data_IF_549634545054
#
_entry.id   IF_549634545054
#
_cell.length_a   1.000
_cell.length_b   1.000
_cell.length_c   1.000
_cell.angle_alpha   90.00
_cell.angle_beta   90.00
_cell.angle_gamma   90.00
#
_symmetry.space_group_name_H-M   'P 1'
#
loop_
_entity.id
_entity.type
_entity.pdbx_description
1 polymer ?
#
# COMPACT_ATOMS: atom_id res chain seq x y z
N UNK A 1 -2.49 -44.57 1.12
CA UNK A 1 -2.65 -43.19 0.27
C UNK A 1 -3.23 -43.68 -1.43
N UNK A 2 -2.86 -45.37 -1.37
CA UNK A 2 -3.00 -45.45 -2.53
C UNK A 2 -4.41 -46.16 -2.95
N UNK A 3 -5.28 -46.01 -1.48
CA UNK A 3 -6.73 -46.37 -1.81
C UNK A 3 -7.39 -45.40 -0.98
N UNK A 4 -6.72 -43.89 -1.64
CA UNK A 4 -8.12 -42.60 -1.64
C UNK A 4 -8.82 -42.59 -2.36
N UNK A 5 -9.71 -42.14 -2.43
CA UNK A 5 -11.07 -41.65 -3.31
C UNK A 5 -10.20 -40.43 -3.85
N UNK A 6 -9.71 -40.37 -4.61
CA UNK A 6 -8.98 -38.29 -5.46
C UNK A 6 -10.82 -37.94 -5.96
N UNK A 7 -11.58 -38.64 -5.90
CA UNK A 7 -12.89 -37.79 -6.49
C UNK A 7 -13.96 -37.15 -5.13
N UNK A 8 -13.11 -37.47 -4.41
CA UNK A 8 -14.05 -36.99 -2.84
C UNK A 8 -13.53 -35.74 -2.18
N UNK A 9 -14.13 -34.58 -1.52
CA UNK A 9 -12.78 -34.08 -0.85
C UNK A 9 -12.41 -34.40 0.23
N UNK A 10 -12.90 -35.22 0.98
CA UNK A 10 -11.88 -36.18 2.17
C UNK A 10 -10.94 -36.67 1.17
N UNK A 11 -10.93 -37.65 0.44
CA UNK A 11 -9.37 -38.04 -0.36
C UNK A 11 -8.39 -37.66 -0.98
N UNK A 12 -8.99 -36.58 -1.54
CA UNK A 12 -8.28 -34.94 -2.47
C UNK A 12 -7.48 -34.19 -0.87
N UNK A 13 -8.29 -34.24 0.02
CA UNK A 13 -7.31 -33.57 1.23
C UNK A 13 -5.69 -34.26 1.89
N UNK A 14 -6.75 -35.59 2.58
CA UNK A 14 -5.68 -36.47 2.51
C UNK A 14 -4.48 -36.79 1.64
N UNK A 15 -4.76 -36.81 0.67
CA UNK A 15 -3.56 -36.95 -0.50
C UNK A 15 -2.64 -35.32 -0.40
N UNK A 16 -3.35 -34.31 -0.25
CA UNK A 16 -2.75 -33.15 -0.31
C UNK A 16 -1.64 -33.22 1.05
N UNK A 17 -2.81 -33.31 1.81
CA UNK A 17 -1.70 -33.20 3.41
C UNK A 17 -0.74 -34.17 3.47
N UNK A 18 -0.67 -35.84 2.67
CA UNK A 18 0.60 -36.31 2.77
C UNK A 18 1.40 -35.90 1.76
N UNK A 19 1.26 -35.93 0.69
CA UNK A 19 2.57 -34.57 -0.61
C UNK A 19 2.81 -33.76 0.16
N UNK A 20 2.52 -32.90 1.08
CA UNK A 20 2.66 -31.61 1.70
C UNK A 20 3.72 -31.61 2.45
N UNK A 21 3.31 -33.06 3.57
CA UNK A 21 4.43 -33.05 4.68
C UNK A 21 5.67 -33.97 3.80
N UNK A 22 5.14 -35.13 3.20
CA UNK A 22 6.47 -35.60 2.06
C UNK A 22 7.55 -34.82 1.24
N UNK A 23 7.21 -33.65 1.04
CA UNK A 23 7.63 -32.38 0.02
C UNK A 23 8.37 -31.16 1.29
N UNK A 24 8.05 -31.38 2.22
CA UNK A 24 8.21 -30.17 3.12
C UNK A 24 8.41 -30.94 4.70
N UNK A 25 9.26 -31.76 4.65
CA UNK A 25 9.21 -32.85 6.33
C UNK A 25 9.86 -31.77 7.42
N UNK A 26 10.44 -31.05 7.54
CA UNK A 26 10.85 -29.98 8.48
C UNK A 26 9.40 -28.94 8.76
N UNK A 27 8.84 -28.94 8.29
CA UNK A 27 7.78 -27.71 7.76
C UNK A 27 6.98 -27.34 8.57
N UNK A 28 6.62 -26.67 9.05
CA UNK A 28 5.16 -26.87 9.93
C UNK A 28 4.22 -25.89 9.37
N UNK A 29 3.20 -27.17 9.45
CA UNK A 29 2.13 -26.67 8.58
C UNK A 29 0.77 -26.80 9.04
N UNK A 30 0.08 -25.86 9.07
CA UNK A 30 -1.01 -25.34 9.36
C UNK A 30 -2.43 -25.16 8.45
N UNK A 31 -3.53 -25.54 8.40
CA UNK A 31 -4.67 -25.46 7.34
C UNK A 31 -5.51 -24.33 8.07
N UNK A 32 -5.99 -23.76 7.16
CA UNK A 32 -6.72 -22.17 6.94
C UNK A 32 -8.51 -23.23 6.36
N UNK A 33 -9.49 -23.26 7.07
CA UNK A 33 -10.98 -23.19 7.21
C UNK A 33 -11.74 -22.03 6.98
N UNK A 34 -11.86 -21.79 5.79
CA UNK A 34 -12.13 -20.50 5.36
C UNK A 34 -13.46 -19.69 5.94
N UNK A 35 -13.33 -18.29 5.97
CA UNK A 35 -14.83 -17.50 6.78
C UNK A 35 -16.26 -17.99 5.77
N UNK A 36 -17.68 -17.70 6.44
CA UNK A 36 -18.45 -17.81 6.14
C UNK A 36 -19.29 -16.79 4.97
N UNK A 37 -19.07 -17.50 3.92
CA UNK A 37 -19.69 -16.61 2.54
C UNK A 37 -21.45 -15.92 2.76
N UNK A 38 -21.33 -14.67 2.42
CA UNK A 38 -22.52 -14.32 2.20
C UNK A 38 -23.57 -14.24 1.09
N UNK A 39 -22.96 -15.12 0.09
CA UNK A 39 -23.47 -15.36 -1.13
C UNK A 39 -24.53 -16.58 -0.65
N UNK A 40 -26.09 -16.85 -1.26
CA UNK A 40 -26.43 -17.80 -1.83
C UNK A 40 -26.18 -18.74 -2.61
N UNK A 41 -25.33 -19.90 -2.18
CA UNK A 41 -24.56 -20.79 -3.05
C UNK A 41 -25.45 -22.08 -2.75
N UNK A 42 -25.93 -22.60 -3.36
CA UNK A 42 -26.77 -23.89 -2.69
C UNK A 42 -26.53 -24.89 -2.35
N UNK A 43 -25.07 -24.88 -1.99
CA UNK A 43 -24.33 -25.99 -1.25
C UNK A 43 -23.65 -25.50 0.29
N UNK A 44 -24.33 -24.51 0.47
CA UNK A 44 -24.00 -23.70 2.09
C UNK A 44 -24.84 -24.85 2.96
N UNK A 45 -25.90 -25.49 2.58
CA UNK A 45 -26.23 -26.60 4.04
C UNK A 45 -25.49 -27.65 4.00
N UNK A 46 -24.60 -27.83 3.16
CA UNK A 46 -24.10 -29.42 3.44
C UNK A 46 -22.43 -28.73 4.11
N UNK A 47 -22.41 -27.31 4.51
CA UNK A 47 -20.85 -26.81 4.28
C UNK A 47 -20.09 -27.23 5.73
N UNK A 48 -21.03 -27.74 7.06
CA UNK A 48 -21.06 -27.89 7.73
C UNK A 48 -20.20 -29.53 7.84
N UNK A 49 -21.08 -30.56 7.32
CA UNK A 49 -20.60 -32.13 7.11
C UNK A 49 -18.59 -31.82 6.53
N UNK A 50 -18.66 -30.86 5.40
CA UNK A 50 -16.99 -30.62 5.23
C UNK A 50 -16.42 -29.79 6.04
N UNK A 51 -16.72 -28.89 6.91
CA UNK A 51 -15.52 -28.21 7.67
C UNK A 51 -15.50 -29.74 9.19
N UNK A 52 -16.47 -30.26 9.41
CA UNK A 52 -16.51 -31.50 10.04
C UNK A 52 -15.26 -32.44 9.48
N UNK A 53 -15.31 -32.55 8.42
CA UNK A 53 -14.35 -33.82 7.43
C UNK A 53 -12.99 -33.04 7.53
N UNK A 54 -12.92 -31.98 7.13
CA UNK A 54 -11.55 -31.07 7.15
C UNK A 54 -11.07 -31.29 8.43
N UNK A 55 -11.82 -30.82 9.73
CA UNK A 55 -11.65 -31.15 11.35
C UNK A 55 -10.55 -32.58 11.03
N UNK A 56 -11.66 -33.20 11.37
CA UNK A 56 -11.31 -34.91 11.43
C UNK A 56 -10.39 -35.34 10.59
N UNK A 57 -9.68 -34.98 9.38
CA UNK A 57 -8.48 -35.11 8.42
C UNK A 57 -7.26 -34.39 8.68
N UNK A 58 -7.72 -33.43 9.23
CA UNK A 58 -6.47 -32.50 9.77
C UNK A 58 -5.88 -33.17 11.11
N UNK A 59 -7.04 -32.98 12.08
CA UNK A 59 -6.24 -34.00 13.24
C UNK A 59 -5.66 -35.74 12.91
N UNK A 60 -6.38 -36.16 11.90
CA UNK A 60 -5.64 -37.55 11.82
C UNK A 60 -4.31 -37.51 11.44
N UNK A 61 -4.03 -36.17 10.69
CA UNK A 61 -2.57 -35.93 10.57
C UNK A 61 -2.06 -35.32 11.26
N UNK A 62 -2.67 -34.63 12.53
CA UNK A 62 -1.10 -34.07 13.53
C UNK A 62 -1.11 -32.76 12.32
N UNK A 63 -1.88 -32.33 11.90
CA UNK A 63 -2.34 -30.25 11.46
C UNK A 63 -3.07 -29.85 12.16
N UNK A 64 -2.61 -28.81 12.87
CA UNK A 64 -3.48 -27.53 13.21
C UNK A 64 -4.11 -27.02 12.13
N UNK A 65 -5.36 -26.76 13.04
CA UNK A 65 -6.34 -25.28 12.01
C UNK A 65 -6.80 -24.58 12.58
N UNK A 66 -7.10 -23.47 11.69
CA UNK A 66 -7.62 -22.25 11.76
C UNK A 66 -9.03 -22.30 11.50
N UNK A 67 -9.95 -22.36 12.23
CA UNK A 67 -11.30 -22.23 11.74
C UNK A 67 -11.93 -21.00 12.05
N UNK A 68 -11.68 -19.92 10.62
CA UNK A 68 -12.54 -19.08 10.75
C UNK A 68 -14.28 -19.26 10.52
N UNK A 69 -14.88 -20.44 9.67
CA UNK A 69 -15.92 -20.67 9.77
C UNK A 69 -16.77 -20.39 11.03
N UNK A 70 -16.22 -21.00 11.93
CA UNK A 70 -17.04 -20.95 13.27
C UNK A 70 -16.87 -20.15 14.10
N UNK A 71 -16.19 -19.33 13.53
CA UNK A 71 -15.57 -18.32 14.24
C UNK A 71 -16.80 -16.76 14.27
N UNK A 72 -17.20 -16.84 15.52
CA UNK A 72 -18.51 -15.84 15.59
C UNK A 72 -18.01 -14.61 15.37
N UNK A 73 -16.95 -14.55 16.22
CA UNK A 73 -16.57 -12.71 16.15
C UNK A 73 -15.98 -11.85 15.06
N UNK A 74 -15.15 -13.34 14.16
CA UNK A 74 -15.01 -12.94 12.95
C UNK A 74 -16.42 -12.87 11.98
N UNK A 75 -17.23 -13.77 11.77
CA UNK A 75 -17.75 -13.90 10.93
C UNK A 75 -19.32 -12.88 11.20
N UNK A 76 -19.24 -12.17 12.28
CA UNK A 76 -20.39 -11.09 12.91
C UNK A 76 -19.14 -9.70 12.54
N UNK A 77 -18.28 -9.50 12.39
CA UNK A 77 -17.48 -8.63 11.77
C UNK A 77 -17.43 -8.51 9.93
N UNK A 78 -17.22 -9.46 9.59
CA UNK A 78 -17.22 -10.08 7.84
C UNK A 78 -18.51 -10.04 7.34
N UNK A 79 -19.81 -9.98 8.49
CA UNK A 79 -21.58 -9.77 7.75
C UNK A 79 -21.38 -8.65 7.85
N UNK A 80 -20.77 -7.82 8.16
CA UNK A 80 -21.34 -6.46 8.55
C UNK A 80 -21.44 -5.48 6.98
N UNK A 81 -20.91 -6.20 6.05
CA UNK A 81 -21.19 -5.35 4.34
C UNK A 81 -20.28 -5.69 3.74
N UNK A 82 -20.81 -5.43 2.09
CA UNK A 82 -20.38 -5.86 0.92
C UNK A 82 -19.04 -4.99 1.46
N UNK A 83 -18.52 -4.22 1.71
CA UNK A 83 -17.49 -3.25 2.54
C UNK A 83 -16.00 -4.39 2.33
N UNK A 84 -16.10 -5.70 2.99
CA UNK A 84 -15.06 -6.89 2.76
C UNK A 84 -14.90 -7.94 1.59
N UNK A 85 -16.04 -7.48 0.70
CA UNK A 85 -15.92 -8.54 -0.08
C UNK A 85 -16.05 -8.34 -1.32
N UNK A 86 -15.66 -8.40 -2.22
CA UNK A 86 -15.76 -8.03 -3.83
C UNK A 86 -16.81 -8.15 -4.75
N UNK A 87 -17.56 -9.49 -4.37
CA UNK A 87 -18.47 -9.98 -5.04
C UNK A 87 -19.38 -11.15 -4.41
N UNK A 88 -19.05 -10.52 -3.17
CA UNK A 88 -20.12 -11.94 -2.09
C UNK A 88 -19.55 -12.98 -1.25
N UNK A 89 -18.39 -13.24 -2.31
CA UNK A 89 -17.35 -14.15 -1.88
C UNK A 89 -16.42 -14.17 -1.60
N UNK A 90 -15.82 -13.29 -2.55
CA UNK A 90 -13.62 -12.95 -2.15
C UNK A 90 -13.95 -11.98 -1.82
N UNK A 91 -12.86 -12.06 -0.89
CA UNK A 91 -12.21 -10.87 -0.30
C UNK A 91 -11.88 -10.11 -0.91
N UNK A 92 -11.63 -8.64 -0.81
CA UNK A 92 -11.25 -7.27 -1.22
C UNK A 92 -9.72 -7.11 0.07
N UNK A 93 -9.49 -5.80 -0.42
CA UNK A 93 -8.37 -5.75 0.67
C UNK A 93 -8.51 -5.50 1.41
N UNK A 94 -9.46 -4.93 1.96
CA UNK A 94 -10.27 -4.53 3.55
C UNK A 94 -10.91 -6.17 4.03
N UNK A 95 -11.05 -6.84 3.33
CA UNK A 95 -11.41 -8.43 3.87
C UNK A 95 -9.96 -9.21 4.14
N UNK A 96 -9.14 -9.28 3.34
CA UNK A 96 -7.57 -9.45 3.84
C UNK A 96 -6.94 -9.11 4.47
N UNK A 97 -7.24 -7.48 5.16
CA UNK A 97 -6.78 -6.87 6.34
C UNK A 97 -7.29 -7.35 7.56
N UNK A 98 -9.13 -7.57 7.32
CA UNK A 98 -9.13 -8.49 8.43
C UNK A 98 -8.69 -9.44 8.88
N UNK A 99 -8.30 -10.25 7.88
CA UNK A 99 -8.28 -12.58 7.82
C UNK A 99 -6.63 -11.78 8.16
N UNK A 100 -5.68 -11.20 7.71
CA UNK A 100 -4.49 -11.37 8.04
C UNK A 100 -3.75 -11.52 9.51
N UNK A 101 -4.56 -10.83 10.49
CA UNK A 101 -3.79 -11.03 11.82
C UNK A 101 -4.28 -12.30 12.39
N UNK A 102 -5.45 -12.62 11.63
CA UNK A 102 -5.99 -14.59 12.39
C UNK A 102 -5.09 -14.96 12.07
N UNK A 103 -4.77 -15.18 10.57
CA UNK A 103 -3.66 -16.24 10.26
C UNK A 103 -2.45 -15.81 10.47
N UNK A 104 -2.09 -14.75 10.69
CA UNK A 104 -0.76 -14.31 11.65
C UNK A 104 -0.60 -15.13 12.68
N UNK A 105 -1.34 -14.29 13.58
CA UNK A 105 -1.74 -15.44 15.19
C UNK A 105 -1.59 -16.93 15.16
N UNK A 106 -2.54 -17.71 14.73
CA UNK A 106 -2.34 -19.06 14.13
C UNK A 106 -1.22 -19.59 13.49
N UNK A 107 -0.30 -18.83 12.65
CA UNK A 107 1.37 -19.24 12.57
C UNK A 107 2.12 -19.00 13.47
N UNK A 108 2.09 -18.06 14.34
CA UNK A 108 2.83 -17.95 15.46
C UNK A 108 2.09 -19.31 16.77
N UNK A 109 1.31 -19.09 16.82
CA UNK A 109 0.93 -20.15 17.75
C UNK A 109 0.99 -21.86 17.29
N UNK A 110 0.87 -21.98 15.90
CA UNK A 110 1.94 -23.49 15.66
C UNK A 110 3.33 -23.82 15.59
N UNK A 111 3.95 -22.29 15.32
CA UNK A 111 5.60 -22.20 15.41
C UNK A 111 6.27 -22.36 16.79
N UNK A 112 4.99 -21.90 17.93
CA UNK A 112 5.55 -21.99 19.29
C UNK A 112 6.28 -20.30 19.40
N UNK A 113 6.29 -19.77 18.48
CA UNK A 113 6.87 -18.58 19.17
C UNK A 113 5.53 -17.27 18.84
N UNK A 114 5.73 -16.69 20.19
CA UNK A 114 4.64 -15.54 20.28
C UNK A 114 4.43 -14.55 19.51
N UNK A 115 3.07 -14.27 19.36
CA UNK A 115 2.85 -13.41 17.76
C UNK A 115 3.16 -11.98 18.40
N UNK A 116 4.24 -11.06 18.19
CA UNK A 116 4.42 -10.19 18.52
C UNK A 116 3.49 -9.84 16.95
N UNK A 117 1.87 -8.72 16.90
CA UNK A 117 1.00 -8.17 15.47
C UNK A 117 2.43 -7.37 15.18
N UNK A 118 2.21 -7.63 13.64
CA UNK A 118 3.21 -6.75 13.05
C UNK A 118 2.62 -5.28 12.61
N UNK A 119 1.42 -4.98 13.33
CA UNK A 119 0.76 -3.93 13.84
C UNK A 119 1.72 -3.63 15.47
N UNK A 120 2.60 -3.24 15.50
CA UNK A 120 2.32 -2.12 17.02
C UNK A 120 1.22 -1.16 16.45
N UNK A 121 0.58 -0.85 17.89
CA UNK A 121 -1.09 -0.51 17.69
C UNK A 121 -0.33 1.17 17.69
N UNK A 122 -1.17 1.50 16.29
CA UNK A 122 -0.80 2.87 15.76
C UNK A 122 -0.46 3.48 16.64
N UNK A 123 0.53 4.76 16.13
CA UNK A 123 1.23 5.34 16.76
C UNK A 123 0.18 6.63 17.38
N UNK A 124 -0.06 6.74 18.96
CA UNK A 124 -1.06 7.80 19.13
C UNK A 124 -0.60 8.95 18.68
N UNK A 125 -1.85 10.22 18.62
CA UNK A 125 -1.71 11.76 17.69
C UNK A 125 -0.28 12.33 18.28
N UNK A 126 -0.29 11.97 20.08
CA UNK A 126 1.08 12.37 20.99
C UNK A 126 2.34 12.51 20.35
N UNK A 127 2.33 10.59 20.01
CA UNK A 127 3.68 9.79 19.74
C UNK A 127 3.97 10.68 18.07
N UNK A 128 3.07 10.61 17.12
CA UNK A 128 3.40 11.12 15.75
C UNK A 128 3.89 12.40 15.84
N UNK A 129 3.58 13.68 16.88
CA UNK A 129 3.59 14.68 16.76
C UNK A 129 5.35 14.41 17.79
N UNK A 130 5.20 13.99 18.70
CA UNK A 130 6.87 13.80 19.24
C UNK A 130 7.67 13.50 18.03
N UNK A 131 7.88 12.22 17.40
CA UNK A 131 8.93 11.66 16.78
C UNK A 131 9.08 12.50 15.63
N UNK A 132 8.17 13.67 14.85
CA UNK A 132 8.11 14.92 13.35
C UNK A 132 8.45 16.34 14.24
N UNK A 133 7.88 16.18 15.20
CA UNK A 133 8.64 17.53 16.32
C UNK A 133 10.17 18.15 16.14
N UNK A 134 10.62 19.27 15.31
CA UNK A 134 11.96 19.48 15.23
C UNK A 134 12.55 18.91 14.04
N UNK A 135 11.95 18.19 13.24
CA UNK A 135 12.78 18.07 11.90
C UNK A 135 12.49 18.38 11.15
N UNK A 136 13.22 17.90 9.81
CA UNK A 136 13.37 18.99 8.47
C UNK A 136 12.88 18.27 7.70
N UNK A 137 11.85 18.53 6.48
CA UNK A 137 11.12 17.95 5.52
C UNK A 137 11.76 18.41 4.36
N UNK A 138 12.01 17.52 2.87
CA UNK A 138 11.74 18.35 1.72
C UNK A 138 10.44 17.31 1.07
N UNK A 139 9.72 18.21 0.18
CA UNK A 139 8.64 17.55 -0.50
C UNK A 139 9.19 17.87 -2.10
N UNK A 140 8.88 16.75 -3.17
CA UNK A 140 9.20 16.66 -4.00
C UNK A 140 7.85 16.07 -5.32
N UNK A 141 7.36 16.97 -6.32
CA UNK A 141 6.00 16.33 -6.79
C UNK A 141 5.11 16.97 -7.86
N UNK A 142 4.15 16.75 -8.19
CA UNK A 142 3.58 17.43 -9.42
C UNK A 142 2.48 18.04 -8.47
N UNK A 143 1.53 18.51 -9.17
CA UNK A 143 0.54 19.44 -8.94
C UNK A 143 -0.48 18.93 -7.76
N UNK A 144 -0.61 17.70 -6.94
CA UNK A 144 -1.08 17.28 -5.90
C UNK A 144 0.03 17.67 -4.59
N UNK A 145 1.23 17.35 -4.98
CA UNK A 145 2.40 18.12 -3.70
C UNK A 145 2.22 19.37 -4.38
N UNK A 146 2.37 20.06 -5.04
CA UNK A 146 2.40 21.54 -4.93
C UNK A 146 1.06 22.57 -4.58
N UNK A 147 0.06 21.47 -4.40
CA UNK A 147 -1.01 22.16 -3.79
C UNK A 147 -1.96 23.27 -4.54
N UNK A 148 -2.06 22.88 -5.87
CA UNK A 148 -2.33 24.30 -6.61
C UNK A 148 -3.85 24.25 -5.83
N UNK A 149 -4.34 23.78 -5.38
CA UNK A 149 -6.16 24.08 -5.36
C UNK A 149 -6.37 24.73 -3.55
N UNK A 150 -5.20 24.59 -3.33
CA UNK A 150 -4.93 25.16 -1.57
C UNK A 150 -5.67 26.84 -1.72
N UNK A 151 -7.17 26.70 -1.49
CA UNK A 151 -7.42 28.25 -2.01
C UNK A 151 -7.31 28.92 -0.48
N UNK A 152 -7.44 28.24 0.83
CA UNK A 152 -7.31 28.89 1.93
C UNK A 152 -5.61 29.15 2.84
N UNK A 153 -4.93 28.36 1.99
CA UNK A 153 -3.44 28.68 2.51
C UNK A 153 -2.41 29.09 0.85
N UNK A 154 -3.29 28.68 0.06
CA UNK A 154 -2.14 29.02 -1.44
C UNK A 154 -1.58 27.76 -1.66
N UNK A 155 -1.24 27.98 -3.40
CA UNK A 155 -0.05 27.00 -3.70
C UNK A 155 1.52 26.77 -2.94
N UNK A 156 1.70 25.32 -2.89
CA UNK A 156 3.00 24.94 -2.25
C UNK A 156 2.60 24.89 -0.62
N UNK A 157 1.33 25.08 -0.11
CA UNK A 157 1.28 24.56 1.56
C UNK A 157 0.85 23.35 1.67
N UNK A 158 -0.62 23.12 0.86
CA UNK A 158 -0.96 21.55 1.08
C UNK A 158 -0.86 20.95 2.54
N UNK A 159 -0.43 19.41 2.08
CA UNK A 159 -0.06 19.03 3.26
C UNK A 159 1.59 19.11 3.71
N UNK A 160 2.26 19.61 2.93
CA UNK A 160 3.34 19.73 3.75
C UNK A 160 3.28 21.14 4.95
N UNK A 161 2.69 21.69 4.37
CA UNK A 161 2.71 23.02 5.15
C UNK A 161 2.08 22.39 6.72
N UNK A 162 0.58 21.81 6.31
CA UNK A 162 -0.04 21.47 7.21
C UNK A 162 0.88 19.91 8.74
N UNK A 163 1.29 20.20 7.72
CA UNK A 163 2.30 18.57 8.46
C UNK A 163 3.08 19.16 9.23
N UNK A 164 4.03 20.40 9.00
CA UNK A 164 4.45 21.30 9.76
C UNK A 164 3.70 21.88 10.30
N UNK A 165 2.78 22.87 10.41
CA UNK A 165 2.04 23.23 11.55
C UNK A 165 1.77 22.65 12.62
N UNK A 166 0.95 21.25 12.40
CA UNK A 166 0.22 20.88 13.29
C UNK A 166 1.10 19.31 13.77
N UNK A 167 2.28 19.05 13.45
CA UNK A 167 3.30 18.46 13.92
C UNK A 167 4.81 18.92 14.27
N UNK A 168 4.78 20.11 14.11
CA UNK A 168 5.76 20.86 14.81
C UNK A 168 7.67 20.55 13.78
N UNK A 169 7.51 20.40 12.55
CA UNK A 169 8.52 20.03 11.76
C UNK A 169 9.31 21.49 12.18
N UNK A 170 10.73 21.41 12.39
CA UNK A 170 11.71 22.80 12.45
C UNK A 170 11.01 23.61 11.15
N UNK A 171 11.35 22.96 9.92
CA UNK A 171 11.44 23.37 8.79
C UNK A 171 11.33 22.45 7.38
N UNK A 172 10.05 22.94 7.04
CA UNK A 172 10.28 22.19 5.00
C UNK A 172 10.32 23.35 4.31
N UNK A 173 10.58 22.79 2.99
CA UNK A 173 10.57 22.84 1.53
C UNK A 173 10.08 22.27 0.92
N UNK A 174 8.68 22.78 0.06
CA UNK A 174 8.31 22.20 -1.43
C UNK A 174 8.40 22.92 -2.14
N UNK A 175 9.64 21.92 -2.97
CA UNK A 175 9.91 22.05 -4.36
C UNK A 175 9.35 21.43 -5.61
N UNK A 176 7.86 20.94 -4.92
CA UNK A 176 6.60 20.44 -6.08
C UNK A 176 6.27 21.73 -6.73
N UNK A 177 6.19 20.94 -8.25
CA UNK A 177 5.57 22.36 -9.24
C UNK A 177 4.03 21.86 -10.20
N UNK A 178 3.52 22.41 -10.00
CA UNK A 178 2.19 22.04 -10.78
C UNK A 178 2.82 21.27 -12.30
N UNK A 179 1.80 20.32 -13.02
CA UNK A 179 2.34 19.18 -14.01
C UNK A 179 3.44 18.51 -14.08
N UNK A 180 4.14 19.00 -12.89
CA UNK A 180 5.18 18.08 -12.67
C UNK A 180 5.49 16.30 -13.26
N UNK A 181 6.34 16.06 -14.57
CA UNK A 181 6.05 14.44 -14.33
C UNK A 181 7.20 13.73 -13.92
N UNK A 182 7.05 12.50 -14.00
CA UNK A 182 8.08 11.47 -13.74
C UNK A 182 9.01 11.46 -14.58
N UNK A 183 8.43 11.00 -15.82
CA UNK A 183 9.10 10.81 -16.83
C UNK A 183 9.67 11.67 -17.72
N UNK A 184 11.08 11.95 -17.94
CA UNK A 184 11.57 13.21 -18.90
C UNK A 184 10.67 13.31 -20.33
N UNK A 185 9.99 12.18 -20.74
CA UNK A 185 9.12 12.58 -21.50
C UNK A 185 8.48 13.55 -22.10
N UNK A 186 8.23 13.93 -21.38
CA UNK A 186 7.12 15.21 -21.18
C UNK A 186 7.53 16.21 -21.21
N UNK A 187 9.17 16.09 -21.32
CA UNK A 187 10.00 17.54 -21.44
C UNK A 187 10.48 18.03 -19.66
N UNK A 188 11.12 19.14 -19.76
CA UNK A 188 12.16 19.51 -18.51
C UNK A 188 10.78 19.87 -16.82
N UNK A 189 10.05 19.79 -17.00
CA UNK A 189 9.35 20.15 -15.73
C UNK A 189 9.13 18.62 -14.92
N UNK A 190 10.11 18.07 -14.40
CA UNK A 190 10.41 16.55 -14.16
C UNK A 190 10.39 17.27 -12.56
N UNK A 191 10.12 15.90 -11.23
CA UNK A 191 10.20 15.53 -10.11
C UNK A 191 11.66 15.23 -9.88
N UNK A 192 12.55 14.70 -10.65
CA UNK A 192 14.03 14.41 -11.37
C UNK A 192 14.56 15.89 -11.06
N UNK A 193 13.98 16.54 -11.51
CA UNK A 193 15.02 17.97 -12.01
C UNK A 193 14.69 18.81 -10.48
N UNK A 194 13.42 18.45 -9.62
CA UNK A 194 13.30 19.36 -8.59
C UNK A 194 14.42 18.88 -7.57
N UNK A 195 14.48 17.41 -7.96
CA UNK A 195 15.20 16.93 -6.45
C UNK A 195 17.07 17.43 -6.63
N UNK A 196 17.52 17.22 -7.98
CA UNK A 196 18.89 17.68 -8.30
C UNK A 196 18.71 19.21 -8.62
N UNK A 197 17.31 19.82 -8.61
CA UNK A 197 17.95 21.09 -8.78
C UNK A 197 17.54 21.54 -7.28
N UNK A 198 17.74 21.08 -6.05
CA UNK A 198 17.22 21.48 -4.20
C UNK A 198 18.95 21.73 -3.87
N UNK A 199 18.94 22.97 -3.43
CA UNK A 199 20.06 23.38 -2.57
C UNK A 199 20.28 22.02 -1.76
N UNK A 200 21.37 21.60 -1.76
CA UNK A 200 21.91 20.23 -0.64
C UNK A 200 21.57 20.60 0.58
N UNK A 201 20.86 20.01 1.28
CA UNK A 201 20.67 20.25 2.45
C UNK A 201 20.19 18.73 3.25
N UNK A 202 20.87 18.03 4.52
CA UNK A 202 20.24 17.31 5.23
C UNK A 202 18.85 17.42 5.86
N UNK A 203 17.70 16.37 5.16
CA UNK A 203 16.63 16.33 5.81
C UNK A 203 16.36 15.28 6.27
N UNK A 204 15.53 15.35 7.89
CA UNK A 204 15.28 13.93 8.55
C UNK A 204 14.60 13.52 6.94
N UNK A 205 12.99 13.71 6.70
CA UNK A 205 12.33 13.51 5.32
C UNK A 205 12.64 13.90 4.28
N UNK A 206 12.10 12.84 3.18
CA UNK A 206 12.06 13.40 1.47
C UNK A 206 11.09 12.69 1.51
N UNK A 207 9.99 13.21 0.75
CA UNK A 207 8.32 13.08 0.04
C UNK A 207 8.42 13.38 -1.07
N UNK A 208 8.42 12.17 -1.75
CA UNK A 208 8.35 11.94 -3.34
C UNK A 208 7.16 11.89 -3.60
N UNK A 209 6.13 12.24 -4.49
CA UNK A 209 5.14 12.18 -4.89
C UNK A 209 4.81 12.57 -6.77
N UNK A 210 4.01 11.77 -7.34
CA UNK A 210 4.00 12.19 -8.74
C UNK A 210 3.40 11.00 -9.53
N UNK A 211 3.38 10.98 -10.99
CA UNK A 211 2.68 9.85 -11.66
C UNK A 211 1.30 10.13 -12.41
N UNK A 212 0.48 11.20 -11.83
CA UNK A 212 -0.89 11.68 -12.17
C UNK A 212 -0.64 12.64 -13.80
N UNK A 213 0.47 13.11 -13.61
CA UNK A 213 0.74 13.95 -15.06
C UNK A 213 0.67 12.69 -16.14
N UNK A 214 2.14 11.54 -15.65
CA UNK A 214 2.19 10.60 -16.57
C UNK A 214 1.41 10.29 -17.29
N UNK A 215 0.67 9.64 -16.34
CA UNK A 215 -0.93 9.03 -16.79
C UNK A 215 -2.09 10.06 -17.59
N UNK A 216 -2.15 10.98 -16.58
CA UNK A 216 -3.17 12.15 -17.89
C UNK A 216 -2.53 12.21 -19.33
N UNK A 217 -1.05 12.54 -19.63
CA UNK A 217 -0.67 11.76 -20.71
C UNK A 217 -0.39 11.05 -21.46
N UNK A 218 -0.65 9.73 -20.74
CA UNK A 218 -0.72 8.59 -21.54
C UNK A 218 1.18 8.18 -21.43
N UNK A 219 1.57 8.17 -20.59
CA UNK A 219 3.32 7.96 -20.67
C UNK A 219 3.25 6.53 -20.53
N UNK A 220 3.44 5.52 -22.01
CA UNK A 220 3.87 4.39 -22.08
C UNK A 220 4.39 3.95 -20.23
N UNK A 221 4.06 2.97 -20.07
CA UNK A 221 4.49 2.28 -18.32
C UNK A 221 6.15 1.34 -18.75
N UNK A 222 6.69 1.01 -19.69
CA UNK A 222 7.87 0.59 -19.32
C UNK A 222 7.56 -1.02 -18.16
N UNK A 223 8.97 -1.34 -18.06
CA UNK A 223 9.25 -2.18 -16.70
C UNK A 223 10.70 -1.46 -16.06
N UNK A 224 10.32 -1.82 -14.49
CA UNK A 224 11.22 -1.41 -13.97
C UNK A 224 12.41 -2.40 -13.93
N UNK A 225 13.90 -1.40 -13.55
CA UNK A 225 14.70 -2.39 -13.89
C UNK A 225 14.94 -3.25 -12.58
N UNK A 226 16.21 -4.24 -13.39
CA UNK A 226 16.78 -5.24 -12.30
C UNK A 226 17.83 -4.79 -11.69
N UNK A 227 18.33 -3.03 -12.18
CA UNK A 227 19.39 -2.47 -11.46
C UNK A 227 19.59 -2.53 -10.55
N UNK A 228 20.62 -2.59 -9.13
CA UNK A 228 20.59 -2.09 -7.96
C UNK A 228 21.64 -0.85 -8.26
N UNK A 229 21.44 -0.53 -6.92
CA UNK A 229 22.60 0.92 -6.52
C UNK A 229 24.03 0.70 -6.72
N UNK A 230 24.62 -0.84 -6.75
CA UNK A 230 26.40 -1.02 -7.28
C UNK A 230 26.36 -1.54 -8.44
N UNK A 231 25.37 -1.46 -9.05
CA UNK A 231 25.38 -1.85 -10.79
C UNK A 231 24.41 -0.77 -12.19
N UNK A 232 24.02 0.10 -11.06
CA UNK A 232 23.60 1.52 -11.85
C UNK A 232 24.02 2.08 -13.13
N UNK A 233 23.37 1.98 -14.02
CA UNK A 233 23.73 2.82 -15.55
C UNK A 233 23.06 3.43 -16.20
N UNK A 234 22.20 4.54 -15.88
CA UNK A 234 21.54 5.62 -16.41
C UNK A 234 21.45 5.44 -18.25
N UNK A 235 22.63 5.03 -18.78
CA UNK A 235 22.00 4.67 -20.09
C UNK A 235 21.19 3.65 -20.39
N UNK A 236 21.22 2.52 -19.75
CA UNK A 236 20.62 1.54 -19.98
C UNK A 236 18.77 1.58 -19.56
N UNK A 237 18.25 2.98 -18.84
CA UNK A 237 16.98 3.02 -18.76
C UNK A 237 16.36 3.85 -19.86
N UNK A 238 15.49 3.19 -20.11
CA UNK A 238 14.26 3.71 -20.98
C UNK A 238 13.37 5.25 -20.57
N UNK A 239 14.08 6.22 -20.64
CA UNK A 239 13.81 7.30 -20.32
C UNK A 239 12.83 7.91 -20.89
N UNK A 240 12.13 7.31 -21.90
CA UNK A 240 10.81 7.54 -22.94
C UNK A 240 9.63 7.08 -22.01
N UNK A 241 9.64 6.26 -20.92
CA UNK A 241 8.74 5.20 -20.16
C UNK A 241 8.72 5.98 -18.65
N UNK A 242 7.51 5.51 -17.94
CA UNK A 242 7.16 6.20 -16.40
C UNK A 242 8.15 5.59 -15.77
N UNK A 243 8.56 3.65 -16.15
CA UNK A 243 9.63 3.22 -15.12
C UNK A 243 10.44 3.18 -15.26
N UNK A 244 11.25 3.83 -16.28
CA UNK A 244 12.79 4.14 -16.86
C UNK A 244 12.79 5.48 -15.69
N UNK A 245 11.69 6.76 -16.04
CA UNK A 245 11.84 7.88 -15.48
C UNK A 245 11.78 7.50 -13.84
N UNK A 246 10.89 6.59 -12.93
CA UNK A 246 11.14 6.30 -11.95
C UNK A 246 12.30 5.86 -11.33
N UNK A 247 12.78 4.82 -12.06
CA UNK A 247 14.09 4.21 -11.31
C UNK A 247 15.07 5.41 -11.17
N UNK A 248 15.55 5.99 -12.44
CA UNK A 248 16.39 7.47 -12.16
C UNK A 248 16.17 8.43 -11.16
N UNK A 249 14.59 8.99 -10.73
CA UNK A 249 14.25 9.19 -9.87
C UNK A 249 14.39 8.89 -8.51
N UNK A 250 14.70 7.56 -7.99
CA UNK A 250 14.49 6.60 -7.06
C UNK A 250 16.18 6.67 -6.78
N UNK A 251 16.70 6.46 -7.61
CA UNK A 251 18.27 6.37 -7.50
C UNK A 251 18.51 7.60 -7.01
N UNK A 252 18.71 8.75 -8.09
CA UNK A 252 19.12 9.48 -7.43
C UNK A 252 18.78 10.27 -5.95
N UNK A 253 17.55 9.62 -5.74
CA UNK A 253 17.03 10.66 -4.24
C UNK A 253 17.77 9.54 -3.37
N UNK A 254 17.91 8.32 -3.47
CA UNK A 254 18.88 7.63 -2.14
C UNK A 254 19.93 7.69 -2.10
N UNK A 255 20.51 8.30 -3.47
CA UNK A 255 21.97 8.74 -3.87
C UNK A 255 22.35 10.00 -2.59
N UNK A 256 21.28 10.93 -3.27
CA UNK A 256 21.41 12.22 -2.72
C UNK A 256 21.24 12.44 -1.06
N UNK A 257 20.15 11.86 -0.58
CA UNK A 257 19.65 11.82 0.77
C UNK A 257 19.84 10.59 1.45
N UNK A 258 20.81 9.90 1.35
CA UNK A 258 20.96 8.77 2.13
C UNK A 258 21.02 8.79 3.59
N UNK A 259 20.90 10.01 4.28
CA UNK A 259 20.50 9.53 5.60
C UNK A 259 18.97 9.84 5.97
N UNK A 260 18.31 9.90 5.27
CA UNK A 260 16.74 11.01 4.79
C UNK A 260 15.36 9.17 5.37
N UNK A 261 14.72 9.89 5.57
CA UNK A 261 13.43 8.61 5.64
C UNK A 261 13.09 9.25 4.59
N UNK A 262 13.09 8.46 3.03
CA UNK A 262 12.43 8.53 2.10
C UNK A 262 11.57 8.09 2.00
N UNK A 263 10.26 8.84 1.24
CA UNK A 263 8.87 8.23 1.61
C UNK A 263 8.21 8.44 -0.03
N UNK A 264 7.68 7.40 -0.30
CA UNK A 264 7.18 8.19 -1.87
C UNK A 264 5.07 7.66 -1.25
N UNK A 265 5.01 8.83 -1.90
CA UNK A 265 3.26 9.08 -1.65
C UNK A 265 2.42 8.46 -3.31
N UNK A 266 1.87 7.48 -2.93
CA UNK A 266 1.28 7.29 -4.57
C UNK A 266 -0.51 7.89 -4.32
N UNK A 267 -0.59 8.60 -5.15
CA UNK A 267 -1.74 9.25 -4.93
C UNK A 267 -3.14 8.76 -4.88
N UNK A 268 -4.17 9.39 -4.54
CA UNK A 268 -5.49 8.68 -4.01
C UNK A 268 -6.40 8.21 -5.50
N UNK A 269 -6.98 7.51 -5.25
CA UNK A 269 -7.87 7.61 -6.69
C UNK A 269 -8.68 8.56 -7.73
N UNK A 270 -8.18 9.29 -8.40
CA UNK A 270 -8.95 10.66 -9.24
C UNK A 270 -10.38 10.00 -9.80
N UNK A 271 -10.97 10.96 -10.01
CA UNK A 271 -12.64 10.37 -10.85
C UNK A 271 -12.27 10.17 -11.86
N UNK A 272 -12.88 9.11 -11.99
CA UNK A 272 -12.60 8.52 -13.71
C UNK A 272 -13.69 9.39 -14.66
N UNK A 273 -14.54 9.84 -14.47
CA UNK A 273 -15.55 10.52 -14.81
C UNK A 273 -14.61 11.89 -15.90
N UNK A 274 -13.62 12.49 -15.01
CA UNK A 274 -12.89 14.08 -14.89
C UNK A 274 -11.44 13.41 -15.48
N UNK A 275 -10.85 11.73 -14.79
CA UNK A 275 -9.46 11.71 -15.48
C UNK A 275 -9.35 11.67 -16.68
N UNK A 276 -7.77 12.29 -17.26
CA UNK A 276 -7.61 12.17 -18.88
C UNK A 276 -6.43 11.17 -19.45
N UNK A 277 -6.49 10.67 -20.36
CA UNK A 277 -5.53 9.77 -20.39
C UNK A 277 -5.80 8.38 -19.76
N UNK A 278 -4.86 7.75 -19.32
CA UNK A 278 -4.91 6.52 -18.33
C UNK A 278 -4.96 6.99 -16.90
N UNK A 279 -5.14 7.93 -16.48
CA UNK A 279 -5.56 8.81 -14.37
C UNK A 279 -6.32 8.21 -14.57
N UNK A 280 -7.63 7.64 -15.13
CA UNK A 280 -9.00 6.97 -14.57
C UNK A 280 -7.88 5.46 -14.26
N UNK A 281 -7.16 5.01 -14.91
CA UNK A 281 -6.90 3.61 -14.39
C UNK A 281 -5.36 3.55 -14.04
N UNK A 282 -5.32 4.31 -13.23
CA UNK A 282 -3.99 4.21 -12.58
C UNK A 282 -3.32 3.29 -12.39
N UNK A 283 -4.05 1.95 -12.10
CA UNK A 283 -3.48 0.84 -10.96
C UNK A 283 -2.30 0.00 -11.72
N UNK A 284 -1.35 0.15 -13.03
CA UNK A 284 -0.52 -0.30 -13.51
C UNK A 284 0.76 0.38 -12.99
N UNK A 285 0.34 1.76 -13.16
CA UNK A 285 1.25 3.12 -12.87
C UNK A 285 1.71 2.47 -11.15
N UNK A 286 0.79 2.75 -9.93
CA UNK A 286 0.65 2.14 -9.16
C UNK A 286 2.05 1.03 -8.69
N UNK A 287 1.39 -0.12 -9.59
CA UNK A 287 2.22 -1.36 -9.48
C UNK A 287 3.40 -0.75 -9.72
N UNK A 288 3.99 -0.29 -10.22
CA UNK A 288 5.08 0.23 -11.00
C UNK A 288 6.24 1.01 -10.12
N UNK A 289 5.22 2.18 -9.16
CA UNK A 289 5.77 2.42 -8.41
C UNK A 289 6.01 1.91 -6.94
N UNK A 290 5.10 0.90 -6.74
CA UNK A 290 5.64 -0.24 -5.67
C UNK A 290 6.56 -0.85 -5.70
N UNK A 291 6.94 -1.29 -7.07
CA UNK A 291 8.26 -2.58 -7.36
C UNK A 291 9.42 -1.22 -7.41
N UNK A 292 9.40 -0.41 -7.94
CA UNK A 292 10.44 0.43 -8.25
C UNK A 292 11.23 1.01 -6.36
N UNK A 293 9.74 1.62 -5.35
CA UNK A 293 9.99 1.83 -3.88
C UNK A 293 10.54 0.76 -3.67
N UNK A 294 9.85 -0.52 -3.45
CA UNK A 294 10.89 -2.00 -2.63
C UNK A 294 11.95 -2.69 -2.93
N UNK A 295 12.50 -2.03 -4.60
CA UNK A 295 13.62 -2.08 -5.29
C UNK A 295 14.78 -1.54 -4.45
N UNK A 296 14.54 -0.12 -4.38
CA UNK A 296 15.48 1.20 -3.77
C UNK A 296 15.34 1.57 -2.10
N UNK A 297 14.59 0.32 -1.39
CA UNK A 297 14.17 0.62 -0.46
C UNK A 297 13.53 1.95 0.04
N UNK A 298 12.69 2.49 -0.97
CA UNK A 298 12.03 3.49 -0.38
C UNK A 298 10.28 3.51 0.38
N UNK A 299 10.39 3.42 1.12
CA UNK A 299 8.89 3.41 1.85
C UNK A 299 7.86 3.98 1.20
N UNK A 300 6.68 3.21 0.66
CA UNK A 300 5.28 3.46 -0.43
C UNK A 300 4.53 3.54 0.19
N UNK A 301 3.63 4.74 0.64
CA UNK A 301 2.29 4.98 0.55
C UNK A 301 1.56 4.99 -0.09
N UNK A 302 0.42 3.87 0.08
CA UNK A 302 -0.27 3.42 -1.20
C UNK A 302 -1.47 4.10 -0.83
N UNK A 303 -1.82 5.47 -1.12
CA UNK A 303 -2.96 5.96 -1.11
C UNK A 303 -4.09 5.55 -2.06
N UNK A 304 -4.01 4.92 -3.40
CA UNK A 304 -4.84 4.51 -4.03
C UNK A 304 -5.60 3.36 -3.81
N UNK A 305 -4.82 2.16 -3.14
CA UNK A 305 -5.91 1.11 -2.82
C UNK A 305 -6.00 0.75 -1.36
N UNK A 306 -5.59 2.02 -0.17
CA UNK A 306 -5.65 2.32 1.18
C UNK A 306 -7.22 2.19 1.25
N UNK A 307 -8.08 1.05 2.14
CA UNK A 307 -9.28 1.25 1.93
C UNK A 307 -9.84 2.15 3.27
N UNK A 308 -9.22 2.06 4.22
CA UNK A 308 -9.44 2.95 5.31
C UNK A 308 -9.30 4.74 4.82
N UNK A 309 -8.38 5.08 4.33
CA UNK A 309 -8.25 5.90 3.24
C UNK A 309 -9.89 6.72 2.30
N UNK A 310 -9.83 5.85 1.78
CA UNK A 310 -10.84 5.82 0.54
C UNK A 310 -12.32 5.84 1.01
N UNK A 311 -12.53 5.58 2.51
CA UNK A 311 -13.81 6.35 3.06
C UNK A 311 -14.33 7.32 3.21
N UNK A 312 -12.80 7.74 3.51
CA UNK A 312 -12.75 8.98 4.42
C UNK A 312 -12.57 10.29 3.57
N UNK A 313 -11.84 10.21 2.29
CA UNK A 313 -11.35 11.18 0.97
C UNK A 313 -12.11 10.53 0.07
N UNK A 314 -13.12 11.20 -0.22
CA UNK A 314 -14.01 11.24 -1.64
C UNK A 314 -13.76 11.91 -2.32
N UNK A 315 -12.82 11.82 -3.19
CA UNK A 315 -12.27 13.14 -4.60
C UNK A 315 -13.70 13.53 -5.35
N UNK A 316 -14.43 12.58 -5.22
CA UNK A 316 -15.72 13.03 -6.09
C UNK A 316 -16.53 14.45 -5.42
N UNK A 317 -16.65 14.21 -4.37
CA UNK A 317 -17.06 15.14 -3.22
C UNK A 317 -16.84 16.63 -3.57
N UNK A 318 -17.85 17.23 -3.82
CA UNK A 318 -17.09 18.61 -3.85
C UNK A 318 -16.37 19.35 -2.47
N UNK A 319 -17.04 18.90 -1.58
CA UNK A 319 -16.14 18.94 -0.32
C UNK A 319 -14.46 19.22 -0.58
N UNK A 320 -14.17 17.66 -0.93
CA UNK A 320 -12.53 17.30 -0.77
C UNK A 320 -11.94 17.80 -2.32
N UNK A 321 -12.80 18.12 -3.28
CA UNK A 321 -11.73 18.79 -4.44
C UNK A 321 -13.10 19.10 -5.54
N UNK A 322 -12.82 20.64 -5.95
CA UNK A 322 -13.87 21.52 -6.94
C UNK A 322 -13.45 21.30 -8.41
N UNK A 323 -12.88 20.27 -8.94
CA UNK A 323 -12.61 19.75 -10.23
C UNK A 323 -12.58 17.97 -10.13
N UNK A 324 -12.95 17.05 -9.12
CA UNK A 324 -12.60 16.02 -8.58
C UNK A 324 -11.68 15.36 -8.66
N UNK A 325 -10.44 15.91 -9.21
CA UNK A 325 -8.89 15.55 -9.69
C UNK A 325 -7.84 16.14 -8.34
N UNK A 326 -7.47 17.29 -8.60
CA UNK A 326 -6.93 18.02 -7.29
C UNK A 326 -8.15 18.42 -5.96
N UNK A 327 -6.96 17.89 -4.71
CA UNK A 327 -7.57 18.32 -3.34
C UNK A 327 -7.90 19.85 -3.65
N UNK A 328 -9.14 19.91 -3.11
CA UNK A 328 -9.21 21.98 -2.23
C UNK A 328 -8.83 21.87 -1.01
N UNK A 329 -8.52 22.82 0.07
CA UNK A 329 -8.08 23.04 1.49
C UNK A 329 -8.79 21.91 2.28
N UNK A 330 -9.69 21.37 2.33
CA UNK A 330 -10.68 20.68 3.46
C UNK A 330 -10.07 19.02 2.41
N UNK A 331 -9.85 18.72 1.51
CA UNK A 331 -9.22 17.66 0.82
C UNK A 331 -7.26 17.61 1.41
N UNK A 332 -7.16 18.33 1.55
CA UNK A 332 -5.39 19.07 2.09
C UNK A 332 -5.68 18.24 3.45
N UNK A 333 -6.84 19.49 4.72
CA UNK A 333 -6.69 18.69 6.01
C UNK A 333 -6.90 17.41 6.38
N UNK A 334 -8.04 16.21 5.30
CA UNK A 334 -7.74 14.92 5.20
C UNK A 334 -6.34 13.75 4.70
N UNK A 335 -5.22 14.76 4.23
CA UNK A 335 -4.29 14.34 3.30
C UNK A 335 -3.16 14.11 3.90
N UNK A 336 -3.01 15.44 5.15
CA UNK A 336 -1.57 15.95 6.01
C UNK A 336 -1.75 14.47 7.35
N UNK A 337 -2.94 14.41 8.24
CA UNK A 337 -2.43 13.20 9.28
C UNK A 337 -2.13 12.02 8.39
N UNK A 338 -2.73 11.60 7.56
CA UNK A 338 -2.35 10.50 7.19
C UNK A 338 -1.10 10.33 6.64
N UNK A 339 -0.04 11.28 6.00
CA UNK A 339 1.26 11.24 5.73
C UNK A 339 1.96 11.55 7.06
N UNK A 340 1.96 12.55 7.45
CA UNK A 340 2.20 12.77 8.64
C UNK A 340 2.42 11.16 9.80
N UNK A 341 1.18 10.41 9.78
CA UNK A 341 1.41 9.36 10.61
C UNK A 341 2.37 8.24 9.87
N UNK A 342 1.98 8.17 8.38
CA UNK A 342 2.99 7.40 7.62
C UNK A 342 4.57 7.66 8.05
N UNK A 343 5.10 9.03 7.52
CA UNK A 343 6.38 9.78 8.46
C UNK A 343 6.82 9.07 9.37
N UNK A 344 5.71 9.16 10.70
CA UNK A 344 6.35 8.70 11.59
C UNK A 344 6.92 7.08 12.07
N UNK A 345 5.71 6.47 11.57
CA UNK A 345 5.78 5.32 11.40
C UNK A 345 7.22 4.77 10.53
N UNK A 346 7.22 4.74 9.77
CA UNK A 346 8.15 5.01 8.95
C UNK A 346 9.91 5.29 9.53
N UNK A 347 9.96 6.23 10.14
CA UNK A 347 11.13 6.66 10.69
C UNK A 347 11.02 6.17 12.15
N UNK A 348 10.12 5.82 12.88
CA UNK A 348 10.49 4.94 13.66
C UNK A 348 10.74 3.29 13.60
N UNK A 349 10.22 3.20 12.53
CA UNK A 349 10.85 1.31 12.36
C UNK A 349 12.18 1.52 11.71
N UNK A 350 12.69 2.58 11.67
CA UNK A 350 14.50 2.81 11.33
C UNK A 350 15.25 2.90 12.48
N UNK A 351 14.61 3.40 13.47
CA UNK A 351 15.70 3.87 14.35
C UNK A 351 15.48 2.83 15.64
#
# INVERSE_FOLDING_TARGET
>A
VADLDLSTLAGGLENLLYRTKKLYPDATIGYVINFKMTMRVGYLTEMQEYIDAIKRICEKWGVPYLNLYEDEEFNEAFKKSSRYLADGCHPNSAGYDLIAPYIAQFMADIYGKEYTPFFEPDLTEEQIKEILKGKTAAFFGDSITYAEKDSAYGAGYGFAGRISADYGLESYKNFAAKDAAVSPKLGENTVLKQVKGAEGGSYDFVVLGGGLTDASNTVSLGVVSKMTAENYDESKLNLKTFAGGLDQLLYETVTRYPDATIVYVVNYKPNPNKATGMAGQMSLYVEAIEKACAKWDVACLNLYTNPTFNKTFDITAKTNSTDGILPNSAGYDLLAPVIARFLAETYAAKS
#
